data_IF_911304317510
#
_entry.id   IF_911304317510
#
_cell.length_a   1.000
_cell.length_b   1.000
_cell.length_c   1.000
_cell.angle_alpha   90.00
_cell.angle_beta   90.00
_cell.angle_gamma   90.00
#
_symmetry.space_group_name_H-M   'P 1'
#
loop_
_entity.id
_entity.type
_entity.pdbx_description
1 polymer ?
#
# COMPACT_ATOMS: atom_id res chain seq x y z
N UNK A 1 -8.74 22.56 26.33
CA UNK A 1 -7.07 22.41 27.34
C UNK A 1 -6.94 20.72 26.57
N UNK A 2 -7.66 20.03 25.92
CA UNK A 2 -6.93 18.39 25.33
C UNK A 2 -6.16 18.36 23.77
N UNK A 3 -6.83 19.67 23.24
CA UNK A 3 -5.38 19.96 22.04
C UNK A 3 -3.89 20.32 22.53
N UNK A 4 -3.14 20.69 22.90
CA UNK A 4 -1.75 21.20 23.18
C UNK A 4 -1.26 20.07 23.86
N UNK A 5 -1.79 19.00 24.22
CA UNK A 5 -0.81 18.02 24.59
C UNK A 5 -0.61 16.79 23.84
N UNK A 6 -1.62 16.75 22.84
CA UNK A 6 -1.73 15.74 21.29
C UNK A 6 -0.57 16.49 20.19
N UNK A 7 -0.33 17.81 20.22
CA UNK A 7 0.81 18.16 19.21
C UNK A 7 2.15 18.31 20.10
N UNK A 8 2.33 18.21 21.06
CA UNK A 8 3.64 18.43 21.60
C UNK A 8 4.29 16.67 21.50
N UNK A 9 3.53 15.84 21.48
CA UNK A 9 3.71 14.51 21.61
C UNK A 9 4.39 13.93 19.93
N UNK A 10 3.86 14.34 19.34
CA UNK A 10 4.17 14.66 17.93
C UNK A 10 5.13 15.36 17.46
N UNK A 11 6.07 15.62 18.13
CA UNK A 11 7.53 16.59 17.83
C UNK A 11 8.47 15.36 17.80
N UNK A 12 9.18 15.83 16.41
CA UNK A 12 10.20 14.75 16.31
C UNK A 12 10.18 13.38 16.18
N UNK A 13 10.90 12.43 16.99
CA UNK A 13 11.19 10.62 16.17
C UNK A 13 9.73 10.21 16.57
N UNK A 14 8.76 10.80 17.47
CA UNK A 14 7.91 10.32 17.53
C UNK A 14 6.72 9.96 16.29
N UNK A 15 6.63 11.24 15.82
CA UNK A 15 6.05 11.64 14.52
C UNK A 15 5.59 10.55 13.23
N UNK A 16 4.23 10.14 13.21
CA UNK A 16 3.98 9.17 12.28
C UNK A 16 3.63 9.69 10.85
N UNK A 17 4.51 8.94 9.67
CA UNK A 17 4.41 9.38 8.31
C UNK A 17 4.15 8.17 7.78
N UNK A 18 4.01 8.57 6.65
CA UNK A 18 3.87 6.99 5.46
C UNK A 18 5.30 6.62 4.82
N UNK A 19 5.92 5.58 4.97
CA UNK A 19 7.23 5.19 4.82
C UNK A 19 6.87 4.93 3.27
N UNK A 20 5.59 3.91 2.47
CA UNK A 20 5.48 3.69 1.32
C UNK A 20 4.26 2.85 1.19
N UNK A 21 4.17 3.19 -0.08
CA UNK A 21 2.36 2.71 -0.38
C UNK A 21 3.09 1.53 -1.77
N UNK A 22 2.16 0.36 -1.45
CA UNK A 22 2.70 -1.01 -2.26
C UNK A 22 1.29 -1.36 -2.67
N UNK A 23 1.38 -1.36 -3.85
CA UNK A 23 -0.30 -1.75 -4.96
C UNK A 23 0.32 -3.08 -5.78
N UNK A 24 -0.17 -4.37 -5.50
CA UNK A 24 -0.05 -5.40 -6.13
C UNK A 24 -1.54 -6.13 -6.99
N UNK A 25 -1.12 -6.49 -7.95
CA UNK A 25 -2.00 -7.08 -8.85
C UNK A 25 -1.85 -8.40 -9.48
N UNK A 26 -2.41 -9.44 -8.79
CA UNK A 26 -2.31 -10.65 -8.91
C UNK A 26 -2.96 -11.13 -10.18
N UNK A 27 -2.36 -11.56 -11.78
CA UNK A 27 -2.47 -12.03 -12.77
C UNK A 27 -3.13 -13.02 -12.70
N UNK A 28 -1.63 -14.25 -12.32
CA UNK A 28 -2.17 -15.26 -12.14
C UNK A 28 -1.62 -16.55 -13.66
N UNK A 29 -1.61 -15.82 -14.46
CA UNK A 29 -1.14 -15.91 -16.17
C UNK A 29 -0.26 -15.45 -16.53
N UNK A 30 0.70 -15.67 -17.13
CA UNK A 30 1.86 -15.03 -17.94
C UNK A 30 1.31 -14.71 -19.40
N UNK A 31 2.07 -13.52 -20.19
CA UNK A 31 1.93 -12.85 -21.19
C UNK A 31 0.74 -11.63 -21.02
N UNK A 32 -0.01 -11.78 -22.40
CA UNK A 32 -0.69 -10.39 -22.85
C UNK A 32 -1.73 -9.87 -21.56
N UNK A 33 -1.94 -10.59 -20.54
CA UNK A 33 -2.72 -10.36 -19.02
C UNK A 33 -1.46 -9.19 -18.23
N UNK A 34 -0.28 -9.70 -18.35
CA UNK A 34 0.70 -9.12 -17.18
C UNK A 34 0.68 -7.84 -17.77
N UNK A 35 0.61 -7.75 -19.51
CA UNK A 35 1.20 -6.27 -19.98
C UNK A 35 -0.52 -5.41 -19.71
N UNK A 36 -1.52 -5.58 -20.07
CA UNK A 36 -2.51 -5.10 -19.75
C UNK A 36 -2.75 -4.14 -17.88
N UNK A 37 -2.60 -5.32 -17.41
CA UNK A 37 -2.21 -5.22 -15.96
C UNK A 37 -1.18 -3.82 -15.67
N UNK A 38 0.58 -4.05 -16.47
CA UNK A 38 0.89 -2.88 -16.08
C UNK A 38 0.50 -1.82 -16.58
N UNK A 39 -0.26 -1.79 -17.74
CA UNK A 39 -0.77 -0.06 -18.31
C UNK A 39 -1.46 0.28 -17.34
N UNK A 40 -2.53 -0.18 -16.62
CA UNK A 40 -3.05 0.08 -15.51
C UNK A 40 -2.61 0.54 -14.42
N UNK A 41 -1.30 -0.12 -13.82
CA UNK A 41 -0.27 0.21 -12.77
C UNK A 41 0.09 1.63 -13.10
N UNK A 42 0.65 1.61 -14.45
CA UNK A 42 1.39 2.67 -14.99
C UNK A 42 0.27 4.22 -14.52
N UNK A 43 -1.02 3.89 -15.11
CA UNK A 43 -1.86 4.96 -15.08
C UNK A 43 -2.14 5.53 -13.90
N UNK A 44 -1.96 4.32 -12.90
CA UNK A 44 -2.77 4.83 -11.50
C UNK A 44 -1.24 5.57 -10.90
N UNK A 45 -0.38 5.07 -10.90
CA UNK A 45 1.17 5.13 -10.56
C UNK A 45 1.90 6.32 -10.91
N UNK A 46 2.03 6.33 -12.22
CA UNK A 46 3.20 6.99 -13.13
C UNK A 46 4.48 6.67 -13.07
N UNK A 47 4.71 5.50 -12.64
CA UNK A 47 5.82 4.72 -12.28
C UNK A 47 5.48 2.90 -12.98
N UNK A 48 6.80 2.60 -13.65
CA UNK A 48 7.24 1.09 -14.03
C UNK A 48 6.95 0.10 -13.03
N UNK A 49 5.65 -0.52 -13.43
CA UNK A 49 5.72 -1.76 -12.89
C UNK A 49 7.06 -3.04 -12.57
N UNK A 50 6.95 -3.22 -11.11
CA UNK A 50 7.77 -4.64 -11.19
C UNK A 50 7.17 -6.01 -11.37
N UNK A 51 7.73 -6.77 -12.37
CA UNK A 51 7.06 -8.16 -12.37
C UNK A 51 7.03 -9.09 -11.36
N UNK A 52 6.44 -9.70 -11.03
CA UNK A 52 6.65 -10.72 -9.74
C UNK A 52 6.37 -11.98 -10.22
N UNK A 53 7.59 -12.83 -10.26
CA UNK A 53 7.61 -14.14 -10.86
C UNK A 53 7.34 -14.85 -10.17
N UNK A 54 6.81 -16.28 -10.59
CA UNK A 54 6.46 -17.53 -9.70
C UNK A 54 7.67 -18.37 -9.07
N UNK A 55 7.57 -18.59 -7.62
CA UNK A 55 8.59 -19.46 -7.30
C UNK A 55 8.27 -21.16 -7.66
N UNK A 56 7.25 -21.61 -7.70
CA UNK A 56 7.43 -23.34 -7.76
C UNK A 56 6.74 -22.96 -8.87
N UNK A 57 6.52 -23.97 -9.64
CA UNK A 57 5.40 -24.73 -10.89
C UNK A 57 4.24 -25.23 -9.77
N UNK A 58 3.11 -24.67 -10.08
CA UNK A 58 1.94 -26.03 -10.05
C UNK A 58 1.32 -25.93 -11.10
N UNK A 59 0.98 -27.65 -11.26
CA UNK A 59 -0.13 -27.66 -12.35
C UNK A 59 -1.62 -27.57 -12.63
N UNK A 60 -1.89 -27.38 -11.27
CA UNK A 60 -3.39 -27.13 -11.37
C UNK A 60 -4.04 -25.63 -12.04
N UNK A 61 -2.72 -24.77 -11.72
CA UNK A 61 -2.93 -23.02 -12.08
C UNK A 61 -1.96 -22.99 -13.59
N UNK A 62 -1.42 -24.03 -14.03
CA UNK A 62 -0.73 -24.36 -15.70
C UNK A 62 0.42 -23.00 -15.01
N UNK A 63 1.11 -22.69 -14.08
CA UNK A 63 2.55 -21.71 -13.68
C UNK A 63 3.49 -22.46 -13.63
N UNK A 64 4.57 -21.89 -14.50
CA UNK A 64 5.90 -22.45 -14.11
C UNK A 64 6.68 -21.92 -13.46
N UNK A 65 7.47 -22.29 -12.52
CA UNK A 65 8.76 -21.35 -11.89
C UNK A 65 9.27 -20.77 -12.61
N UNK A 66 9.62 -19.35 -12.52
CA UNK A 66 10.36 -18.19 -12.87
C UNK A 66 9.32 -17.21 -14.42
N UNK A 67 7.93 -18.11 -14.29
CA UNK A 67 6.72 -16.88 -14.82
C UNK A 67 6.21 -15.91 -14.18
N UNK A 68 6.79 -14.41 -15.43
CA UNK A 68 5.92 -13.43 -14.77
C UNK A 68 4.09 -13.94 -14.22
N UNK A 69 3.59 -13.82 -13.46
CA UNK A 69 2.56 -13.71 -12.78
C UNK A 69 1.36 -12.69 -11.74
N UNK A 70 2.28 -11.63 -11.50
CA UNK A 70 1.58 -10.76 -10.64
C UNK A 70 2.68 -9.40 -10.92
N UNK A 71 2.74 -8.28 -10.80
CA UNK A 71 3.04 -7.31 -10.82
C UNK A 71 2.70 -6.29 -9.50
N UNK A 72 3.91 -5.75 -9.07
CA UNK A 72 4.26 -4.67 -8.13
C UNK A 72 4.48 -3.37 -8.35
N UNK A 73 4.19 -2.12 -7.76
CA UNK A 73 4.43 -0.71 -7.79
C UNK A 73 4.76 -0.35 -6.54
N UNK A 74 6.14 0.03 -5.59
CA UNK A 74 6.23 0.35 -4.46
C UNK A 74 6.60 2.17 -4.83
N UNK A 75 5.30 3.00 -4.19
CA UNK A 75 5.59 4.49 -4.42
C UNK A 75 6.05 4.95 -3.07
N UNK A 76 7.12 5.81 -3.43
CA UNK A 76 7.98 6.23 -1.64
C UNK A 76 8.04 8.00 -2.29
N UNK A 77 7.80 8.92 -0.70
CA UNK A 77 7.80 10.32 -0.91
C UNK A 77 6.09 10.42 -0.31
N UNK A 78 6.21 11.39 0.62
CA UNK A 78 4.78 11.75 1.12
C UNK A 78 3.36 12.26 0.85
N UNK A 79 4.04 13.15 -0.21
CA UNK A 79 3.11 14.08 -0.63
C UNK A 79 2.54 12.90 -2.16
N UNK A 80 3.41 12.53 -2.71
CA UNK A 80 2.92 11.71 -3.81
C UNK A 80 2.21 10.36 -3.03
N UNK A 81 2.64 9.98 -1.64
CA UNK A 81 1.87 8.27 -1.00
C UNK A 81 0.38 9.16 -0.88
N UNK A 82 0.39 10.56 -0.18
CA UNK A 82 -0.83 11.18 0.25
C UNK A 82 -1.94 11.14 -0.75
N UNK A 83 -1.55 11.53 -1.95
CA UNK A 83 -2.38 11.80 -3.20
C UNK A 83 -2.80 10.57 -3.43
N UNK A 84 -2.00 9.53 -3.82
CA UNK A 84 -2.29 7.88 -4.17
C UNK A 84 -3.30 7.55 -3.16
N UNK A 85 -2.93 7.62 -1.93
CA UNK A 85 -3.58 7.04 -0.85
C UNK A 85 -4.96 7.77 -0.94
N UNK A 86 -5.38 8.75 -1.19
CA UNK A 86 -6.35 9.63 -0.98
C UNK A 86 -7.40 9.40 -2.07
N UNK A 87 -6.41 9.09 -3.56
CA UNK A 87 -7.58 8.33 -5.01
C UNK A 87 -8.22 7.06 -4.90
N UNK A 88 -7.10 6.33 -3.59
CA UNK A 88 -7.42 5.09 -3.71
C UNK A 88 -8.45 4.93 -2.23
N UNK A 89 -8.78 5.44 -1.21
CA UNK A 89 -9.48 5.60 -0.39
C UNK A 89 -10.92 6.04 -0.95
N UNK A 90 -10.96 6.83 -1.71
CA UNK A 90 -12.28 7.62 -2.47
C UNK A 90 -12.88 6.25 -3.62
N UNK A 91 -12.21 5.67 -4.05
CA UNK A 91 -12.73 4.46 -4.79
C UNK A 91 -13.10 3.65 -3.77
N UNK A 92 -12.84 3.13 -2.07
CA UNK A 92 -13.81 2.46 -1.23
C UNK A 92 -14.08 3.43 -0.45
N UNK A 93 -14.83 4.45 -0.70
CA UNK A 93 -16.26 5.13 -0.16
C UNK A 93 -15.53 5.83 1.37
N UNK A 94 -14.28 5.56 1.60
CA UNK A 94 -13.76 5.98 2.70
C UNK A 94 -13.70 4.63 3.78
N UNK A 95 -14.09 3.77 4.08
CA UNK A 95 -14.62 2.92 4.98
C UNK A 95 -13.67 1.42 4.88
N UNK A 96 -13.51 1.49 6.13
CA UNK A 96 -12.20 0.63 6.85
C UNK A 96 -12.70 -0.10 7.70
N UNK A 97 -12.55 -1.72 7.23
CA UNK A 97 -12.50 -2.73 8.51
C UNK A 97 -11.31 -2.39 9.83
N UNK A 98 -11.67 -2.70 11.13
CA UNK A 98 -10.70 -2.63 11.84
C UNK A 98 -9.54 -3.50 11.43
N UNK A 99 -10.05 -4.71 11.23
CA UNK A 99 -9.28 -6.44 10.69
C UNK A 99 -7.75 -5.82 9.23
N UNK A 100 -8.14 -4.15 9.10
CA UNK A 100 -7.50 -3.94 8.25
C UNK A 100 -6.08 -3.42 8.36
N UNK A 101 -5.94 -3.09 9.39
CA UNK A 101 -5.05 -2.87 10.33
C UNK A 101 -3.66 -3.53 11.13
N UNK A 102 -2.96 -4.08 10.68
CA UNK A 102 -1.71 -4.43 11.82
C UNK A 102 -1.28 -3.99 12.87
N UNK A 103 -1.04 -4.61 13.73
CA UNK A 103 -0.23 -4.38 14.91
C UNK A 103 0.86 -3.79 14.79
N UNK A 104 1.46 -3.82 13.40
CA UNK A 104 2.89 -2.95 13.41
C UNK A 104 2.73 -1.61 12.37
N UNK A 105 1.30 -1.10 12.26
CA UNK A 105 1.16 -0.19 11.89
C UNK A 105 1.07 0.02 9.78
N UNK A 106 1.31 -1.31 9.44
CA UNK A 106 0.92 -1.46 8.11
C UNK A 106 -0.83 -1.61 8.21
N UNK A 107 -1.19 -1.07 7.25
CA UNK A 107 -2.49 -0.97 6.55
C UNK A 107 -2.61 -2.00 4.87
N UNK A 108 -3.81 -2.05 5.35
CA UNK A 108 -3.66 -3.15 4.17
C UNK A 108 -5.44 -3.54 3.49
N UNK A 109 -5.59 -3.30 2.63
CA UNK A 109 -6.99 -2.97 1.75
C UNK A 109 -7.13 -3.62 0.14
N UNK A 110 -8.02 -3.80 0.14
CA UNK A 110 -8.54 -4.42 -1.47
C UNK A 110 -9.34 -3.19 -2.23
N UNK A 111 -9.33 -3.39 -3.43
CA UNK A 111 -9.90 -2.55 -4.39
C UNK A 111 -10.65 -3.98 -5.60
N UNK A 112 -11.18 -3.92 -6.22
CA UNK A 112 -12.58 -4.25 -6.57
C UNK A 112 -11.71 -4.32 -8.09
N UNK A 113 -12.24 -2.97 -8.30
CA UNK A 113 -12.44 -2.62 -9.53
C UNK A 113 -11.12 -1.60 -9.90
N UNK A 114 -10.21 -1.38 -11.06
CA UNK A 114 -9.64 -0.06 -10.73
C UNK A 114 -10.23 1.23 -11.28
N UNK A 115 -11.28 1.03 -12.01
CA UNK A 115 -12.34 2.11 -12.44
C UNK A 115 -13.13 2.66 -11.72
N UNK A 116 -12.88 2.46 -10.23
CA UNK A 116 -13.56 3.45 -9.40
C UNK A 116 -12.67 3.70 -8.98
N UNK A 117 -11.53 4.26 -9.30
CA UNK A 117 -10.58 5.14 -8.75
C UNK A 117 -10.50 6.84 -9.77
N UNK A 118 -10.30 7.92 -8.97
CA UNK A 118 -10.88 8.72 -9.84
C UNK A 118 -9.44 9.04 -10.54
N UNK A 119 -9.93 9.83 -12.01
CA UNK A 119 -9.00 9.75 -12.86
C UNK A 119 -8.55 8.76 -13.89
N UNK A 120 -8.81 7.67 -13.91
CA UNK A 120 -9.15 6.45 -14.48
C UNK A 120 -9.94 6.84 -15.65
N UNK A 121 -9.73 5.96 -16.60
CA UNK A 121 -10.45 5.68 -17.92
C UNK A 121 -10.80 4.50 -18.14
N UNK A 122 -12.00 3.75 -18.33
CA UNK A 122 -12.14 2.51 -18.65
C UNK A 122 -11.85 2.55 -20.25
N UNK A 123 -10.65 1.04 -19.94
CA UNK A 123 -10.58 0.79 -21.77
C UNK A 123 -10.78 -0.54 -21.85
N UNK A 124 -11.57 -0.80 -22.76
CA UNK A 124 -12.22 -2.24 -23.07
C UNK A 124 -11.35 -3.29 -23.33
N UNK A 125 -9.96 -3.21 -24.18
CA UNK A 125 -9.05 -3.65 -24.31
C UNK A 125 -8.16 -3.97 -23.29
N UNK A 126 -7.82 -3.34 -21.86
CA UNK A 126 -7.25 -3.37 -20.86
C UNK A 126 -8.04 -4.36 -19.61
N UNK A 127 -9.79 -4.81 -19.94
CA UNK A 127 -10.39 -4.79 -19.08
C UNK A 127 -10.10 -4.30 -17.31
N UNK A 128 -10.87 -5.44 -16.48
CA UNK A 128 -10.97 -5.03 -15.47
C UNK A 128 -10.29 -5.79 -14.02
N UNK A 129 -9.19 -4.83 -13.13
CA UNK A 129 -8.65 -5.57 -12.45
C UNK A 129 -8.56 -5.27 -11.24
N UNK A 130 -8.69 -6.16 -10.31
CA UNK A 130 -8.51 -5.59 -8.95
C UNK A 130 -7.61 -5.65 -8.32
N UNK A 131 -7.16 -5.06 -6.88
CA UNK A 131 -5.81 -4.71 -6.60
C UNK A 131 -5.43 -4.62 -4.95
N UNK A 132 -4.55 -4.90 -4.27
CA UNK A 132 -3.94 -5.04 -3.20
C UNK A 132 -3.36 -3.86 -3.13
N UNK A 133 -3.60 -2.74 -2.13
CA UNK A 133 -3.40 -1.67 -1.18
C UNK A 133 -2.45 -1.89 -0.24
N UNK A 134 -1.29 -1.82 0.15
CA UNK A 134 -0.57 -1.71 1.42
C UNK A 134 -0.06 -0.52 1.78
N UNK A 135 -0.34 -0.11 2.55
CA UNK A 135 0.53 1.32 3.24
C UNK A 135 1.15 0.77 4.48
N UNK A 136 2.69 1.50 4.53
CA UNK A 136 3.42 1.26 5.90
C UNK A 136 3.45 2.70 6.21
N UNK A 137 3.26 2.43 7.48
CA UNK A 137 3.18 4.09 8.53
C UNK A 137 4.48 3.43 9.17
N UNK A 138 5.57 4.17 9.21
CA UNK A 138 6.55 4.28 10.21
C UNK A 138 6.98 5.78 10.60
N UNK A 139 7.90 5.57 11.89
CA UNK A 139 8.50 6.60 12.79
C UNK A 139 10.13 6.89 12.23
N UNK A 140 10.38 8.13 12.34
CA UNK A 140 11.99 8.61 11.62
C UNK A 140 12.87 7.29 12.88
N UNK A 141 13.91 6.92 12.19
CA UNK A 141 14.33 5.62 12.50
C UNK A 141 14.54 4.73 12.58
N UNK A 142 13.31 4.37 11.54
CA UNK A 142 13.20 2.52 11.16
C UNK A 142 13.97 2.22 10.10
N UNK A 143 14.82 3.43 9.37
CA UNK A 143 15.94 2.75 8.51
C UNK A 143 16.92 2.34 9.03
N UNK A 144 16.84 1.75 10.60
CA UNK A 144 17.52 1.13 11.54
C UNK A 144 17.88 -0.25 11.26
N UNK A 145 16.74 -0.75 10.82
CA UNK A 145 16.06 -2.39 10.87
C UNK A 145 16.66 -2.99 9.77
N UNK A 146 16.44 -2.17 8.36
CA UNK A 146 16.64 -2.26 6.72
C UNK A 146 18.06 -1.90 6.52
N UNK A 147 18.80 -1.14 7.23
CA UNK A 147 20.25 -0.91 6.91
C UNK A 147 21.04 -1.95 6.66
N UNK A 148 22.40 -2.12 5.66
CA UNK A 148 22.95 -3.75 5.45
C UNK A 148 24.08 -3.36 7.00
N UNK A 149 24.86 -2.48 7.01
CA UNK A 149 25.45 -2.48 8.10
C UNK A 149 24.95 -2.36 9.12
N UNK A 150 25.51 -2.41 10.22
CA UNK A 150 25.26 -2.36 11.82
C UNK A 150 23.58 -2.01 12.18
N UNK A 151 22.97 -2.63 10.86
CA UNK A 151 21.50 -3.45 11.74
C UNK A 151 20.86 -3.76 12.56
N UNK A 152 20.03 -3.07 13.34
CA UNK A 152 19.65 -3.71 14.83
C UNK A 152 18.05 -3.45 14.56
N UNK A 153 17.41 -4.32 15.39
CA UNK A 153 15.98 -4.21 15.64
C UNK A 153 15.25 -2.91 16.61
N UNK A 154 14.10 -2.24 15.75
CA UNK A 154 13.50 -1.21 16.30
C UNK A 154 12.72 -1.71 18.04
N UNK A 155 13.02 -0.81 18.80
CA UNK A 155 11.99 -1.05 20.22
C UNK A 155 10.64 -0.81 19.82
N UNK A 156 10.22 -1.95 20.68
CA UNK A 156 8.44 -2.12 20.57
C UNK A 156 7.76 -0.55 21.05
N UNK A 157 8.08 -0.04 21.83
CA UNK A 157 7.53 1.35 22.10
C UNK A 157 7.70 2.12 21.06
N UNK A 158 8.67 1.75 20.20
CA UNK A 158 8.69 2.91 18.30
C UNK A 158 7.93 2.55 17.82
N UNK A 159 7.51 1.46 17.10
CA UNK A 159 7.06 0.85 16.30
C UNK A 159 5.32 1.30 16.35
N UNK A 160 4.61 1.80 15.31
CA UNK A 160 3.47 2.14 15.66
C UNK A 160 2.62 0.82 15.65
N UNK A 161 1.61 1.38 17.02
CA UNK A 161 0.44 0.84 17.18
C UNK A 161 -0.57 0.59 16.21
N UNK A 162 -1.11 -0.34 16.50
CA UNK A 162 -2.43 -0.41 15.37
C UNK A 162 -3.84 0.91 15.83
N UNK A 163 -4.00 1.26 17.25
CA UNK A 163 -4.85 1.95 17.45
C UNK A 163 -4.21 3.91 16.89
N UNK A 164 -2.76 4.10 17.02
CA UNK A 164 -2.01 4.95 16.87
C UNK A 164 -2.52 4.98 14.45
N UNK A 165 -1.64 4.08 14.51
CA UNK A 165 -2.36 3.75 12.86
C UNK A 165 -3.87 4.17 12.67
N UNK A 166 -4.98 3.75 13.46
CA UNK A 166 -6.39 4.05 13.26
C UNK A 166 -6.61 5.53 12.93
N UNK A 167 -6.10 5.91 14.31
CA UNK A 167 -6.13 7.31 14.41
C UNK A 167 -5.44 8.19 13.71
N UNK A 168 -4.48 7.98 12.95
CA UNK A 168 -3.54 8.65 11.76
C UNK A 168 -4.56 8.54 10.94
N UNK A 169 -4.85 7.57 9.84
CA UNK A 169 -5.95 7.25 8.90
C UNK A 169 -7.61 8.74 9.04
N UNK A 170 -7.95 8.02 10.58
CA UNK A 170 -8.80 9.21 10.85
C UNK A 170 -8.80 10.82 10.61
N UNK A 171 -7.64 10.63 11.16
CA UNK A 171 -7.75 12.46 11.40
C UNK A 171 -6.96 12.79 9.49
N UNK A 172 -5.63 12.30 9.34
CA UNK A 172 -5.54 12.04 7.73
C UNK A 172 -6.05 12.61 6.33
N UNK A 173 -7.42 11.21 6.48
CA UNK A 173 -7.69 10.96 5.58
C UNK A 173 -9.69 10.69 5.60
N UNK A 174 -9.76 11.24 6.86
CA UNK A 174 -11.52 10.75 7.12
C UNK A 174 -11.90 9.55 6.75
N UNK A 175 -10.88 8.56 7.19
CA UNK A 175 -11.87 7.26 7.10
C UNK A 175 -12.63 7.17 8.16
N UNK A 176 -13.73 6.38 7.72
CA UNK A 176 -14.57 5.81 8.33
C UNK A 176 -14.24 4.34 8.83
N UNK A 177 -14.26 4.28 10.27
CA UNK A 177 -13.09 2.56 10.91
C UNK A 177 -14.35 1.59 11.77
N UNK A 178 -15.03 0.57 10.79
CA UNK A 178 -15.86 -0.39 10.90
C UNK A 178 -15.43 -1.52 12.11
#
# INVERSE_FOLDING_TARGET
MASTQTEKADAGMRKISIGKVVINIGVGKSGEAVERASKVLEQITSQKPNPRKAKKSIRDFGTHEGEPIGLVVTTRGQERCKELITRLLIARERKMNSSSFDERGSVSFGLKEHIEIPGIRYDPEIGIWGMNVSVLLERPGGRVSRRLRKSNKVGKSHVVSKDEAIEYFKREFEVVVE
#
